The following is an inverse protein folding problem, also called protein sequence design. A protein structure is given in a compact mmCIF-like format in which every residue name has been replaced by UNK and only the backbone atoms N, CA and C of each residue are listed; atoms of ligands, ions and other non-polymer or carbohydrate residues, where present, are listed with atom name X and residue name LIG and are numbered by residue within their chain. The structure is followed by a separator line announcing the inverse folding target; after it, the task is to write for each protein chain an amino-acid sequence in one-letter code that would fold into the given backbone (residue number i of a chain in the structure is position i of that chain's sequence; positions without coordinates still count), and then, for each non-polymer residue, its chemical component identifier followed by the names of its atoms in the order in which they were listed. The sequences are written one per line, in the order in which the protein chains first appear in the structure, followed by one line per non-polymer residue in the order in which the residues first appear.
data_IF_406729745456
#
_entry.id   IF_406729745456
#
_cell.length_a   1.000
_cell.length_b   1.000
_cell.length_c   1.000
_cell.angle_alpha   90.00
_cell.angle_beta   90.00
_cell.angle_gamma   90.00
#
_symmetry.space_group_name_H-M   'P 1'
#
loop_
_entity.id
_entity.type
_entity.pdbx_description
1 polymer ?
#
# COMPACT_ATOMS: atom_id res chain seq x y z
N UNK A 1 -15.19 -9.43 -4.29
CA UNK A 1 -16.46 -9.47 -3.99
C UNK A 1 -16.71 -8.33 -2.69
N UNK A 2 -15.93 -8.08 -1.58
CA UNK A 2 -16.12 -7.25 -0.73
C UNK A 2 -16.27 -5.42 -1.52
N UNK A 3 -14.89 -5.28 -2.20
CA UNK A 3 -14.84 -4.05 -3.20
C UNK A 3 -15.86 -3.63 -4.03
N UNK A 4 -16.65 -4.60 -4.92
CA UNK A 4 -17.92 -4.59 -5.84
C UNK A 4 -18.86 -5.05 -5.96
N UNK A 5 -19.18 -5.67 -4.64
CA UNK A 5 -20.76 -6.57 -4.69
C UNK A 5 -21.03 -5.62 -2.93
N UNK A 6 -22.41 -5.06 -3.21
CA UNK A 6 -23.16 -4.49 -1.94
C UNK A 6 -23.56 -5.99 -1.06
N UNK A 7 -23.01 -5.24 0.37
CA UNK A 7 -23.81 -6.09 1.51
C UNK A 7 -24.99 -6.68 1.09
N UNK A 8 -25.29 -8.09 1.25
CA UNK A 8 -26.89 -8.02 0.33
C UNK A 8 -28.40 -7.92 1.95
N UNK A 9 -28.02 -7.98 2.71
CA UNK A 9 -28.66 -7.72 3.81
C UNK A 9 -28.19 -7.71 5.29
N UNK A 10 -28.51 -6.96 6.14
CA UNK A 10 -28.62 -6.83 7.49
C UNK A 10 -28.02 -5.01 7.74
N UNK A 11 -27.33 -4.69 8.53
CA UNK A 11 -27.35 -2.96 8.84
C UNK A 11 -26.22 -2.54 7.84
N UNK A 12 -25.36 -3.16 7.26
CA UNK A 12 -24.66 -2.83 6.39
C UNK A 12 -25.19 -3.10 5.03
N UNK A 13 -26.39 -3.57 4.56
CA UNK A 13 -26.91 -3.71 3.76
C UNK A 13 -26.52 -2.36 2.44
N UNK A 14 -26.36 -2.92 1.30
CA UNK A 14 -25.99 -1.76 0.06
C UNK A 14 -24.31 -1.29 0.53
N UNK A 15 -23.66 -1.55 1.26
CA UNK A 15 -22.55 -1.01 1.44
C UNK A 15 -21.49 -2.03 0.82
N UNK A 16 -20.28 -1.58 0.37
CA UNK A 16 -19.05 -1.76 -0.48
C UNK A 16 -17.62 -1.44 0.82
N UNK A 17 -16.54 -2.23 0.54
CA UNK A 17 -15.06 -1.41 1.02
C UNK A 17 -14.49 -0.71 0.25
N UNK A 18 -14.69 1.01 0.42
CA UNK A 18 -13.62 1.81 -0.10
C UNK A 18 -12.31 1.43 0.15
N UNK A 19 -11.80 0.44 -0.49
CA UNK A 19 -10.30 -0.09 -0.25
C UNK A 19 -8.83 1.15 -0.74
N UNK A 20 -9.64 1.53 -1.84
CA UNK A 20 -8.55 2.11 -2.68
C UNK A 20 -8.56 3.38 -2.23
N UNK A 21 -9.09 3.91 -2.10
CA UNK A 21 -9.12 5.44 -0.91
C UNK A 21 -8.48 5.26 0.22
N UNK A 22 -8.93 4.39 1.22
CA UNK A 22 -7.92 3.52 2.28
C UNK A 22 -6.23 3.15 2.35
N UNK A 23 -6.10 2.32 1.24
CA UNK A 23 -4.91 2.51 0.97
C UNK A 23 -3.96 3.19 0.39
N UNK A 24 -4.78 4.13 -0.11
CA UNK A 24 -3.77 5.57 -0.41
C UNK A 24 -3.31 6.46 1.16
N UNK A 25 -4.46 6.25 1.24
CA UNK A 25 -4.17 6.83 2.71
C UNK A 25 -3.04 6.59 3.61
N UNK A 26 -3.38 5.06 4.20
CA UNK A 26 -2.75 4.19 4.68
C UNK A 26 -1.10 4.19 3.91
N UNK A 27 -0.67 4.03 2.49
CA UNK A 27 0.28 4.07 1.83
C UNK A 27 1.12 5.76 2.40
N UNK A 28 -0.02 6.71 2.30
CA UNK A 28 1.27 8.25 2.42
C UNK A 28 1.55 8.02 3.93
N UNK A 29 0.74 7.53 4.47
CA UNK A 29 0.83 7.38 6.75
C UNK A 29 2.43 6.45 6.58
N UNK A 30 2.30 5.89 5.77
CA UNK A 30 3.68 4.47 6.02
C UNK A 30 4.79 5.29 5.40
N UNK A 31 4.58 6.30 4.86
CA UNK A 31 6.14 6.60 3.59
C UNK A 31 6.21 5.56 2.43
N UNK A 32 5.28 5.17 2.20
CA UNK A 32 5.11 4.44 1.33
C UNK A 32 4.68 4.69 -0.57
N UNK A 33 4.98 4.69 -1.76
CA UNK A 33 4.71 4.56 -3.08
C UNK A 33 3.30 4.23 -2.99
N UNK A 34 2.31 5.42 -3.26
CA UNK A 34 1.30 4.77 -3.81
C UNK A 34 0.58 3.80 -4.89
N UNK A 35 1.37 4.37 -5.99
CA UNK A 35 1.54 3.33 -7.37
C UNK A 35 2.03 2.11 -6.89
N UNK A 36 2.75 1.75 -6.34
CA UNK A 36 3.71 0.58 -6.39
C UNK A 36 3.45 -0.28 -5.11
N UNK A 37 3.22 0.47 -3.88
CA UNK A 37 2.81 0.00 -2.77
C UNK A 37 4.34 -0.55 -1.85
N UNK A 38 5.20 -0.13 -2.14
CA UNK A 38 6.39 -0.32 -2.34
C UNK A 38 6.92 1.00 -1.00
N UNK A 39 7.61 1.08 0.10
CA UNK A 39 8.24 1.79 0.87
C UNK A 39 9.16 2.47 0.05
N UNK A 40 9.36 3.93 0.48
CA UNK A 40 10.15 4.92 -0.43
C UNK A 40 11.99 4.57 0.47
N UNK A 41 12.40 4.57 -0.49
CA UNK A 41 13.71 4.76 -0.07
C UNK A 41 14.30 5.95 1.65
N UNK A 42 13.38 6.48 1.57
CA UNK A 42 13.63 7.78 2.83
C UNK A 42 13.18 6.53 4.13
N UNK A 43 12.04 5.62 3.92
CA UNK A 43 11.36 5.05 4.52
C UNK A 43 12.34 3.90 5.03
N UNK A 44 12.88 3.30 4.46
CA UNK A 44 13.96 2.30 3.97
C UNK A 44 14.87 2.87 5.21
N UNK A 45 15.65 3.52 5.00
CA UNK A 45 16.68 3.92 5.46
C UNK A 45 16.29 4.44 6.75
N UNK A 46 15.32 5.01 7.00
CA UNK A 46 14.60 5.37 8.51
C UNK A 46 14.75 4.29 9.46
N UNK A 47 14.53 2.80 8.89
CA UNK A 47 14.35 1.91 9.35
C UNK A 47 15.56 0.63 9.65
N UNK A 48 16.36 1.46 9.05
CA UNK A 48 17.70 0.50 8.94
C UNK A 48 17.90 -0.78 8.14
N UNK A 49 16.97 -0.28 6.41
CA UNK A 49 16.54 -1.76 5.86
C UNK A 49 17.16 -1.05 4.26
N UNK A 50 18.19 -0.92 4.23
CA UNK A 50 18.80 -0.35 2.97
C UNK A 50 19.45 -1.42 2.04
N UNK A 51 20.05 -2.60 3.27
CA UNK A 51 20.41 -3.57 2.83
C UNK A 51 19.15 -4.48 1.50
N UNK A 52 17.93 -4.79 2.35
CA UNK A 52 17.13 -5.01 1.53
C UNK A 52 16.96 -3.95 0.40
N UNK A 53 16.74 -2.75 0.55
CA UNK A 53 16.24 -1.85 -0.41
C UNK A 53 17.70 -2.57 -1.82
N UNK A 54 18.78 -2.50 -1.83
CA UNK A 54 19.60 -3.35 -2.43
C UNK A 54 19.57 -4.29 -2.94
N UNK A 55 18.43 -5.26 -2.19
CA UNK A 55 18.43 -6.61 -3.07
C UNK A 55 16.98 -6.56 -3.56
N UNK A 56 16.25 -5.26 -3.62
CA UNK A 56 15.07 -5.08 -4.35
C UNK A 56 15.96 -5.04 -5.66
N UNK A 57 16.64 -3.86 -5.61
CA UNK A 57 17.11 -3.29 -7.12
C UNK A 57 17.63 -4.22 -7.71
N UNK A 58 18.33 -5.15 -7.09
CA UNK A 58 19.06 -6.12 -7.63
C UNK A 58 17.88 -7.18 -8.23
N UNK A 59 16.78 -7.52 -7.83
CA UNK A 59 15.52 -8.11 -8.59
C UNK A 59 15.16 -7.40 -9.60
N UNK A 60 15.27 -6.34 -9.80
CA UNK A 60 14.56 -5.01 -11.09
C UNK A 60 13.58 -4.35 -10.03
N UNK A 61 13.53 -4.50 -9.33
CA UNK A 61 12.70 -3.65 -8.62
C UNK A 61 12.78 -2.20 -8.37
N UNK A 62 11.98 -1.32 -9.06
CA UNK A 62 12.11 0.36 -8.68
C UNK A 62 11.85 0.81 -7.13
N UNK A 63 12.79 1.35 -6.80
CA UNK A 63 12.47 2.03 -5.30
C UNK A 63 12.76 3.44 -5.79
N UNK A 64 11.30 4.55 -5.05
CA UNK A 64 11.68 5.87 -5.36
C UNK A 64 12.59 6.07 -4.06
N UNK A 65 12.74 7.92 -3.97
CA UNK A 65 13.28 8.25 -3.76
C UNK A 65 13.01 8.57 -2.00
#
# INVERSE_FOLDING_TARGET
RFTKEPMPKGPAKGQIVELDQMLNEYYELRGWDIDTGIPKMSKLRELGLEKEADLMRNQGIAIQN
#
